data_IF_260641247836
#
_entry.id   IF_260641247836
#
_cell.length_a   1.000
_cell.length_b   1.000
_cell.length_c   1.000
_cell.angle_alpha   90.00
_cell.angle_beta   90.00
_cell.angle_gamma   90.00
#
_symmetry.space_group_name_H-M   'P 1'
#
loop_
_entity.id
_entity.type
_entity.pdbx_description
1 polymer ?
#
# COMPACT_ATOMS: atom_id res chain seq x y z
N UNK A 1 12.44 -3.00 11.73
CA UNK A 1 11.82 -3.33 10.58
C UNK A 1 10.23 -3.12 10.21
N UNK A 2 9.77 -2.25 10.93
CA UNK A 2 8.26 -2.12 10.93
C UNK A 2 7.20 -1.63 9.86
N UNK A 3 8.07 -0.79 8.67
CA UNK A 3 7.46 -0.19 7.37
C UNK A 3 7.30 -1.49 6.38
N UNK A 4 8.58 -2.40 6.08
CA UNK A 4 7.79 -3.15 4.84
C UNK A 4 6.78 -4.26 5.44
N UNK A 5 6.71 -4.82 5.96
CA UNK A 5 6.02 -5.65 6.88
C UNK A 5 4.37 -5.50 6.65
N UNK A 6 4.06 -3.82 6.64
CA UNK A 6 2.99 -3.26 6.71
C UNK A 6 2.16 -3.20 5.46
N UNK A 7 1.15 -4.14 5.66
CA UNK A 7 0.53 -4.16 4.42
C UNK A 7 -0.42 -3.36 3.58
N UNK A 8 -0.96 -2.24 4.38
CA UNK A 8 -1.77 -0.79 4.25
C UNK A 8 -1.70 -0.55 2.16
N UNK A 9 0.05 -0.01 2.21
CA UNK A 9 0.05 0.53 0.86
C UNK A 9 -0.13 -0.46 -0.40
N UNK A 10 -0.08 -1.90 -0.12
CA UNK A 10 -0.29 -2.78 -1.29
C UNK A 10 -1.64 -3.18 -0.83
N UNK A 11 -2.63 -2.59 -0.48
CA UNK A 11 -3.84 -2.98 -0.11
C UNK A 11 -4.58 -1.69 -0.71
N UNK A 12 -4.50 -0.74 0.20
CA UNK A 12 -5.46 0.81 0.51
C UNK A 12 -4.55 1.38 -1.10
N UNK A 13 -3.72 1.76 -1.42
CA UNK A 13 -3.11 2.41 -2.71
C UNK A 13 -3.78 1.53 -3.93
N UNK A 14 -3.66 0.56 -4.62
CA UNK A 14 -4.09 0.30 -5.93
C UNK A 14 -5.56 0.12 -5.49
N UNK A 15 -6.38 -0.38 -4.35
CA UNK A 15 -7.91 -0.25 -4.28
C UNK A 15 -8.01 1.24 -4.66
N UNK A 16 -7.87 2.47 -3.81
CA UNK A 16 -8.11 3.52 -3.92
C UNK A 16 -7.79 3.76 -5.27
N UNK A 17 -6.77 3.69 -5.94
CA UNK A 17 -6.34 4.65 -6.83
C UNK A 17 -7.51 3.84 -8.24
N UNK A 18 -7.26 2.96 -8.02
CA UNK A 18 -8.67 2.23 -9.34
C UNK A 18 -10.19 2.62 -9.18
N UNK A 19 -10.01 2.75 -8.12
CA UNK A 19 -11.39 2.92 -7.91
C UNK A 19 -11.93 4.60 -7.34
N UNK A 20 -10.77 5.47 -7.78
CA UNK A 20 -11.18 6.86 -7.21
C UNK A 20 -12.55 7.37 -8.29
N UNK A 21 -12.75 7.20 -9.23
CA UNK A 21 -13.73 7.60 -10.28
C UNK A 21 -14.83 6.97 -9.20
N UNK A 22 -15.34 5.88 -9.21
CA UNK A 22 -16.62 5.48 -8.41
C UNK A 22 -16.31 5.69 -6.83
N UNK A 23 -15.55 6.28 -6.13
CA UNK A 23 -15.18 7.03 -4.83
C UNK A 23 -16.25 8.26 -5.25
N UNK A 24 -15.59 9.18 -5.88
CA UNK A 24 -15.68 10.41 -5.64
C UNK A 24 -16.98 10.91 -6.43
N UNK A 25 -17.66 10.04 -7.54
CA UNK A 25 -18.50 9.75 -8.18
C UNK A 25 -20.06 9.48 -7.22
N UNK A 26 -19.57 8.31 -6.30
CA UNK A 26 -21.09 7.95 -4.91
C UNK A 26 -21.00 9.54 -4.10
N UNK A 27 -20.22 9.92 -4.17
CA UNK A 27 -19.71 11.40 -2.87
C UNK A 27 -20.40 12.43 -3.06
N UNK A 28 -20.66 12.36 -4.64
CA UNK A 28 -21.41 13.71 -5.85
C UNK A 28 -22.62 13.67 -6.23
N UNK A 29 -22.87 12.19 -6.86
CA UNK A 29 -23.82 11.65 -7.05
C UNK A 29 -24.46 10.40 -6.72
N UNK A 30 -25.76 10.39 -6.53
CA UNK A 30 -26.55 9.38 -6.71
C UNK A 30 -26.44 8.31 -7.64
N UNK A 31 -25.97 8.05 -8.66
CA UNK A 31 -25.59 7.31 -9.97
C UNK A 31 -25.39 5.85 -9.91
N UNK A 32 -24.62 5.68 -8.98
CA UNK A 32 -24.12 4.51 -8.02
C UNK A 32 -24.70 3.08 -7.35
N UNK A 33 -26.12 3.76 -6.92
CA UNK A 33 -26.77 3.03 -6.16
C UNK A 33 -26.22 2.82 -4.86
N UNK A 34 -24.95 3.84 -4.25
CA UNK A 34 -24.39 3.86 -2.86
C UNK A 34 -24.47 5.01 -2.78
N UNK A 35 -25.17 5.20 -1.51
CA UNK A 35 -25.41 6.38 -0.58
C UNK A 35 -24.14 7.19 -0.30
N UNK A 36 -24.43 7.94 -0.25
CA UNK A 36 -23.54 9.35 0.32
C UNK A 36 -23.10 9.26 1.26
N UNK A 37 -21.38 8.98 1.53
CA UNK A 37 -21.15 8.49 2.89
C UNK A 37 -20.87 6.86 3.34
N UNK A 38 -21.57 6.08 2.29
CA UNK A 38 -21.13 4.46 2.06
C UNK A 38 -20.61 3.84 1.49
N UNK A 39 -19.74 4.74 0.48
CA UNK A 39 -18.91 4.30 -0.14
C UNK A 39 -17.79 2.84 0.59
N UNK A 40 -17.40 2.19 0.02
CA UNK A 40 -16.52 1.07 0.83
C UNK A 40 -15.58 0.37 -0.01
N UNK A 41 -14.06 1.36 -0.18
CA UNK A 41 -13.24 0.42 -0.72
C UNK A 41 -13.51 -1.11 -1.01
N UNK A 42 -13.55 -2.05 -0.03
CA UNK A 42 -13.64 -2.88 0.26
C UNK A 42 -14.43 -3.98 -0.43
N UNK A 43 -15.93 -3.40 -0.20
CA UNK A 43 -17.45 -3.68 -0.84
C UNK A 43 -17.11 -3.53 -2.07
N UNK A 44 -16.90 -2.22 -3.04
CA UNK A 44 -17.62 -1.99 -3.72
C UNK A 44 -15.98 -1.82 -4.89
N UNK A 45 -14.81 -1.76 -4.89
CA UNK A 45 -13.80 -2.07 -4.98
C UNK A 45 -13.07 -2.91 -5.86
N UNK A 46 -13.09 -3.60 -4.62
CA UNK A 46 -11.88 -4.92 -4.36
C UNK A 46 -12.41 -6.30 -5.89
N UNK A 47 -12.75 -5.94 -6.75
CA UNK A 47 -12.53 -6.95 -7.98
C UNK A 47 -11.17 -7.74 -8.23
N UNK A 48 -11.60 -8.70 -8.77
CA UNK A 48 -10.26 -9.55 -9.05
C UNK A 48 -9.19 -9.27 -10.03
N UNK A 49 -9.69 -8.22 -11.03
CA UNK A 49 -8.46 -7.23 -11.80
C UNK A 49 -7.47 -6.15 -10.84
N UNK A 50 -8.37 -5.94 -9.71
CA UNK A 50 -8.04 -4.92 -8.23
C UNK A 50 -6.58 -5.89 -7.56
N UNK A 51 -7.36 -6.91 -7.40
CA UNK A 51 -6.54 -7.97 -6.14
C UNK A 51 -4.93 -8.49 -7.52
N UNK A 52 -4.90 -8.51 -8.51
CA UNK A 52 -3.70 -8.89 -9.24
C UNK A 52 -3.34 -7.70 -9.01
N UNK A 53 -3.36 -6.71 -9.34
CA UNK A 53 -2.68 -5.47 -9.01
C UNK A 53 -1.90 -5.40 -8.05
N UNK A 54 -2.88 -5.60 -6.75
CA UNK A 54 -2.26 -5.89 -5.20
C UNK A 54 -0.92 -6.80 -5.16
N UNK A 55 -1.32 -8.29 -5.71
CA UNK A 55 -0.56 -9.12 -5.69
C UNK A 55 0.92 -8.50 -5.93
N UNK A 56 1.08 -7.98 -7.53
CA UNK A 56 1.65 -7.24 -8.55
C UNK A 56 2.55 -6.03 -7.61
N UNK A 57 2.48 -5.68 -6.84
CA UNK A 57 2.66 -4.25 -5.70
C UNK A 57 3.33 -5.12 -4.64
N UNK A 58 2.54 -6.27 -4.11
CA UNK A 58 3.36 -6.99 -3.17
C UNK A 58 4.67 -8.08 -3.06
N UNK A 59 4.06 -8.70 -4.71
CA UNK A 59 5.36 -9.24 -5.13
C UNK A 59 6.74 -7.96 -5.42
N UNK A 60 6.76 -7.36 -5.71
CA UNK A 60 7.49 -6.22 -5.79
C UNK A 60 8.11 -5.83 -4.83
N UNK A 61 7.46 -5.33 -3.29
CA UNK A 61 8.07 -5.17 -2.40
C UNK A 61 9.08 -6.34 -1.79
N UNK A 62 8.04 -7.62 -2.06
CA UNK A 62 9.07 -9.52 -1.60
C UNK A 62 10.38 -9.01 -2.22
N UNK A 63 10.57 -8.62 -3.48
CA UNK A 63 11.83 -8.38 -4.08
C UNK A 63 12.35 -7.57 -3.52
N UNK A 64 12.23 -6.55 -3.10
CA UNK A 64 13.16 -4.81 -2.24
C UNK A 64 13.34 -5.79 -1.03
N UNK A 65 12.43 -6.44 -0.34
CA UNK A 65 12.90 -7.04 1.49
C UNK A 65 14.13 -8.16 1.02
N UNK A 66 13.29 -8.87 -0.39
CA UNK A 66 14.71 -10.38 -0.38
C UNK A 66 16.32 -9.51 -0.93
N UNK A 67 15.88 -8.48 -1.50
CA UNK A 67 17.12 -7.76 -2.12
C UNK A 67 18.29 -7.24 -0.67
N UNK A 68 17.10 -6.90 0.76
CA UNK A 68 17.52 -6.51 1.21
C UNK A 68 18.21 -7.64 2.76
N UNK A 69 17.70 -8.71 2.26
CA UNK A 69 17.86 -10.10 3.66
C UNK A 69 16.89 -9.99 4.20
N UNK A 70 15.85 -9.02 4.53
CA UNK A 70 14.60 -8.98 4.75
C UNK A 70 13.44 -10.49 4.90
N UNK A 71 12.96 -11.48 5.71
CA UNK A 71 12.04 -12.09 5.39
C UNK A 71 10.64 -11.41 5.84
N UNK A 72 9.77 -11.08 5.08
CA UNK A 72 8.51 -10.43 4.83
C UNK A 72 7.36 -11.72 5.06
N UNK A 73 6.51 -10.89 5.93
CA UNK A 73 5.23 -12.21 5.80
C UNK A 73 4.93 -12.99 4.44
N UNK A 74 5.00 -14.30 4.48
CA UNK A 74 4.43 -14.67 3.22
C UNK A 74 2.88 -14.82 3.11
N UNK A 75 2.31 -13.85 1.80
CA UNK A 75 1.05 -14.35 1.76
C UNK A 75 0.31 -15.70 0.38
N UNK A 76 -0.20 -16.28 0.72
CA UNK A 76 -0.42 -17.14 -0.71
C UNK A 76 -1.66 -15.92 -1.38
N UNK A 77 -1.11 -16.45 -3.00
CA UNK A 77 -1.86 -15.92 -4.00
C UNK A 77 -3.49 -15.97 -3.89
N UNK A 78 -4.21 -16.72 -3.40
CA UNK A 78 -5.69 -17.09 -3.49
C UNK A 78 -6.20 -15.99 -2.10
N UNK A 79 -4.95 -15.56 -0.93
CA UNK A 79 -5.29 -15.09 0.54
C UNK A 79 -5.56 -13.47 -0.32
N UNK A 80 -5.30 -12.78 -1.73
CA UNK A 80 -5.70 -11.63 -2.47
C UNK A 80 -7.29 -11.67 -3.08
N UNK A 81 -7.61 -12.62 -3.34
CA UNK A 81 -8.81 -13.05 -3.96
C UNK A 81 -9.97 -13.40 -3.09
N UNK A 82 -9.72 -13.34 -1.96
CA UNK A 82 -10.97 -13.57 -0.70
C UNK A 82 -11.38 -11.96 -0.20
N UNK A 83 -12.05 -11.70 0.19
CA UNK A 83 -13.36 -10.29 0.60
C UNK A 83 -12.51 -10.08 1.90
N UNK A 84 -11.89 -11.09 2.93
CA UNK A 84 -11.23 -10.58 3.74
C UNK A 84 -9.66 -10.62 3.64
N UNK A 85 -9.35 -10.66 2.34
CA UNK A 85 -8.12 -10.33 1.89
C UNK A 85 -6.89 -10.56 2.96
N UNK A 86 -5.57 -10.35 2.38
CA UNK A 86 -4.38 -9.78 3.56
C UNK A 86 -4.51 -9.24 4.54
N UNK A 87 -6.06 -8.14 4.58
CA UNK A 87 -6.10 -7.60 5.90
C UNK A 87 -7.02 -8.55 6.85
N UNK A 88 -7.51 -9.12 6.07
CA UNK A 88 -8.22 -10.00 7.40
C UNK A 88 -8.08 -11.33 7.83
N UNK A 89 -6.81 -11.52 7.31
CA UNK A 89 -5.86 -12.76 8.10
C UNK A 89 -5.01 -12.38 9.39
N UNK A 90 -4.72 -10.93 9.44
CA UNK A 90 -4.28 -10.25 10.96
C UNK A 90 -5.47 -10.11 11.73
N UNK A 91 -7.29 -9.96 11.69
CA UNK A 91 -7.59 -10.36 12.48
C UNK A 91 -8.43 -11.63 12.81
N UNK A 92 -8.20 -12.28 12.00
CA UNK A 92 -8.61 -13.99 12.62
C UNK A 92 -8.09 -14.57 13.05
N UNK A 93 -8.71 -14.79 14.83
CA UNK A 93 -8.62 -15.36 15.86
C UNK A 93 -9.54 -16.43 15.50
N UNK A 94 -9.39 -17.75 15.86
CA UNK A 94 -9.62 -18.83 15.64
C UNK A 94 -10.64 -19.89 15.94
N UNK A 95 -11.19 -18.68 17.08
CA UNK A 95 -12.91 -19.19 17.54
C UNK A 95 -13.75 -17.69 17.15
N UNK A 96 -13.54 -17.03 16.69
CA UNK A 96 -14.67 -15.73 16.34
C UNK A 96 -14.67 -15.57 14.57
N UNK A 97 -16.29 -15.72 14.15
CA UNK A 97 -17.13 -15.55 13.25
C UNK A 97 -16.85 -13.78 13.10
N UNK A 98 -15.83 -13.48 12.47
CA UNK A 98 -15.79 -11.90 12.92
C UNK A 98 -16.32 -11.15 10.99
N UNK A 99 -17.41 -11.03 12.02
CA UNK A 99 -18.29 -9.59 10.32
C UNK A 99 -17.76 -8.34 10.77
N UNK A 100 -16.57 -8.38 10.17
CA UNK A 100 -16.25 -6.65 10.02
C UNK A 100 -17.23 -5.95 9.77
N UNK A 101 -17.68 -4.77 10.57
CA UNK A 101 -18.63 -3.59 10.35
C UNK A 101 -18.05 -3.25 8.69
N UNK A 102 -18.62 -3.25 7.87
CA UNK A 102 -18.28 -2.09 6.65
C UNK A 102 -17.99 -1.04 6.81
N UNK A 103 -16.07 -1.39 6.15
CA UNK A 103 -15.58 -0.14 6.40
C UNK A 103 -15.54 0.77 5.12
N UNK A 104 -16.22 1.75 6.06
CA UNK A 104 -16.42 2.60 4.85
C UNK A 104 -14.83 3.46 4.55
N UNK A 105 -15.10 3.75 3.07
CA UNK A 105 -14.00 4.90 2.76
C UNK A 105 -13.01 4.50 1.97
N UNK A 106 -12.06 5.12 1.47
CA UNK A 106 -11.98 5.95 1.39
C UNK A 106 -13.74 7.12 0.56
N UNK A 107 -13.59 8.33 1.13
CA UNK A 107 -14.65 9.65 0.25
C UNK A 107 -14.08 10.69 -0.42
N UNK A 108 -12.68 10.52 -0.47
CA UNK A 108 -12.16 11.47 -0.95
C UNK A 108 -10.57 11.21 -1.16
N UNK A 109 -10.14 12.03 -1.97
CA UNK A 109 -8.42 11.80 -2.38
C UNK A 109 -7.06 12.25 -1.60
N UNK A 110 -8.43 13.19 -0.17
CA UNK A 110 -7.44 13.59 0.99
C UNK A 110 -7.36 12.34 2.18
N UNK A 111 -7.86 11.75 1.64
CA UNK A 111 -8.33 10.32 2.68
C UNK A 111 -6.68 9.69 3.01
N UNK A 112 -6.41 9.28 4.13
CA UNK A 112 -4.95 8.65 4.55
C UNK A 112 -4.37 7.50 3.72
N UNK A 113 -5.24 6.79 3.13
CA UNK A 113 -5.42 6.14 2.11
C UNK A 113 -4.41 6.40 0.37
N UNK A 114 -4.85 7.72 0.62
CA UNK A 114 -3.83 8.78 -0.49
C UNK A 114 -2.79 9.39 0.34
N UNK A 115 -3.09 10.01 1.43
CA UNK A 115 -2.62 10.98 1.97
C UNK A 115 -0.87 10.30 2.95
N UNK A 116 -1.41 9.63 3.29
CA UNK A 116 -0.12 8.89 4.21
C UNK A 116 0.14 7.70 3.48
N UNK A 117 -0.46 6.46 3.09
CA UNK A 117 -0.05 5.52 2.37
C UNK A 117 0.88 5.47 1.19
N UNK A 118 0.74 6.59 0.25
CA UNK A 118 1.19 6.91 -0.88
C UNK A 118 2.99 7.66 -0.44
N UNK A 119 2.73 9.02 -0.06
CA UNK A 119 3.76 9.42 0.66
C UNK A 119 5.40 8.97 1.27
N UNK A 120 4.24 8.22 2.37
CA UNK A 120 4.99 7.17 3.45
C UNK A 120 5.31 6.03 2.84
N UNK A 121 4.36 5.02 2.77
CA UNK A 121 4.24 3.72 2.17
C UNK A 121 5.17 3.54 1.01
N UNK A 122 4.59 4.01 -0.55
CA UNK A 122 4.62 3.63 -1.69
C UNK A 122 6.27 4.34 -2.18
N UNK A 123 6.09 5.57 -1.21
CA UNK A 123 7.72 6.54 -1.70
C UNK A 123 8.89 6.25 -1.67
N UNK A 124 8.82 5.29 0.08
CA UNK A 124 9.96 4.97 0.81
C UNK A 124 10.45 3.48 -0.13
N UNK A 125 9.74 2.42 -0.43
CA UNK A 125 9.39 1.44 -1.14
C UNK A 125 9.97 1.79 -2.34
N UNK A 126 10.19 2.88 -2.71
CA UNK A 126 10.46 3.11 -4.57
C UNK A 126 11.96 3.20 -4.18
N UNK A 127 12.30 4.14 -3.15
CA UNK A 127 13.66 4.59 -3.15
C UNK A 127 14.72 3.96 -2.62
N UNK A 128 14.31 2.86 -1.65
CA UNK A 128 14.39 1.73 -1.14
C UNK A 128 14.73 0.63 -2.42
N UNK A 129 13.99 0.49 -3.67
CA UNK A 129 13.94 -0.57 -4.73
C UNK A 129 14.98 0.39 -5.59
N UNK A 130 15.09 1.47 -5.98
CA UNK A 130 16.17 2.48 -6.49
C UNK A 130 17.18 2.05 -5.73
N UNK A 131 17.68 2.43 -4.64
CA UNK A 131 19.13 2.24 -3.63
C UNK A 131 19.72 0.84 -4.25
N UNK A 132 18.60 -0.63 -3.97
CA UNK A 132 19.00 -1.77 -3.93
C UNK A 132 19.23 -2.40 -5.45
N UNK A 133 18.57 -1.53 -6.82
CA UNK A 133 18.77 -2.12 -7.67
C UNK A 133 17.09 -3.26 -8.00
N UNK A 134 16.15 -2.50 -7.53
CA UNK A 134 15.25 -3.52 -7.89
C UNK A 134 14.07 -2.66 -8.53
N UNK A 135 13.65 -3.32 -10.10
CA UNK A 135 12.41 -3.07 -10.40
C UNK A 135 11.22 -2.96 -9.73
N UNK A 136 10.44 -1.94 -9.76
CA UNK A 136 8.80 -1.99 -9.14
C UNK A 136 8.02 -1.09 -10.00
N UNK A 137 7.77 -1.57 -11.22
CA UNK A 137 7.18 -1.04 -12.09
C UNK A 137 5.88 -0.25 -11.59
N UNK A 138 5.10 -1.51 -10.98
CA UNK A 138 3.61 -1.76 -10.17
C UNK A 138 3.50 -0.45 -9.33
N UNK A 139 4.77 -0.43 -8.36
CA UNK A 139 4.91 0.67 -6.92
C UNK A 139 5.49 2.07 -7.80
N UNK A 140 6.37 1.89 -8.81
CA UNK A 140 6.39 3.36 -9.65
C UNK A 140 5.37 4.15 -10.28
N UNK A 141 4.28 3.01 -11.23
CA UNK A 141 2.91 2.84 -11.58
C UNK A 141 1.67 3.87 -10.84
N UNK A 142 1.54 3.20 -9.40
CA UNK A 142 0.69 3.56 -8.43
C UNK A 142 1.40 5.18 -7.69
N UNK A 143 2.22 5.29 -7.51
CA UNK A 143 2.93 6.22 -6.76
C UNK A 143 2.52 7.91 -8.22
N UNK A 144 2.80 7.46 -9.51
CA UNK A 144 2.95 8.31 -10.13
C UNK A 144 1.18 8.74 -10.54
N UNK A 145 0.26 7.51 -10.73
CA UNK A 145 -1.21 7.72 -10.74
C UNK A 145 -1.64 8.52 -9.35
N UNK A 146 -0.98 8.21 -8.32
CA UNK A 146 -1.66 8.85 -7.23
C UNK A 146 -0.97 10.24 -7.16
N UNK A 147 -0.18 10.80 -7.19
CA UNK A 147 0.34 12.32 -7.57
C UNK A 147 -0.55 12.69 -8.59
N UNK A 148 -0.92 12.24 -9.76
CA UNK A 148 -1.83 13.45 -10.82
C UNK A 148 -2.81 13.23 -10.03
N UNK A 149 -3.48 11.93 -9.30
CA UNK A 149 -4.86 12.11 -8.45
C UNK A 149 -5.13 13.24 -7.83
N UNK A 150 -4.26 13.56 -6.82
CA UNK A 150 -4.25 14.26 -5.54
C UNK A 150 -3.27 15.33 -5.78
N UNK A 151 -3.12 15.88 -7.12
CA UNK A 151 -2.52 17.19 -7.47
C UNK A 151 -1.31 17.19 -6.74
N UNK A 152 -0.65 16.50 -6.25
CA UNK A 152 0.85 16.69 -5.49
C UNK A 152 2.20 15.24 -6.05
N UNK A 153 2.93 16.55 -5.83
CA UNK A 153 4.47 15.43 -6.44
C UNK A 153 4.79 14.55 -5.07
N UNK A 154 4.21 13.00 -4.99
CA UNK A 154 4.53 12.41 -3.82
C UNK A 154 6.04 12.07 -3.77
N UNK A 155 6.21 12.22 -5.05
CA UNK A 155 7.85 11.75 -5.09
C UNK A 155 8.81 12.85 -4.27
N UNK A 156 8.51 14.21 -4.51
CA UNK A 156 8.82 15.14 -3.58
C UNK A 156 8.62 15.47 -2.32
N UNK A 157 7.24 15.00 -2.10
CA UNK A 157 7.14 15.70 -0.47
C UNK A 157 6.96 14.27 0.26
N UNK A 158 6.90 13.10 -0.41
CA UNK A 158 7.57 11.81 0.69
C UNK A 158 8.73 11.59 1.03
N UNK A 159 8.55 10.32 2.15
CA UNK A 159 9.62 10.25 2.89
C UNK A 159 10.70 9.79 2.02
N UNK A 160 11.61 10.38 2.27
CA UNK A 160 13.56 10.22 1.15
C UNK A 160 14.13 9.28 2.75
N UNK A 161 14.95 8.29 1.80
CA UNK A 161 16.09 8.14 2.34
C UNK A 161 17.07 8.74 3.31
N UNK A 162 17.10 10.24 2.70
CA UNK A 162 18.10 10.99 3.41
C UNK A 162 16.86 11.57 5.19
N UNK A 163 15.91 11.93 4.94
CA UNK A 163 14.83 11.92 5.85
C UNK A 163 14.94 10.96 7.06
N UNK A 164 14.82 9.71 6.61
CA UNK A 164 15.34 8.45 7.03
C UNK A 164 16.62 8.21 7.70
N UNK A 165 17.17 9.18 7.44
CA UNK A 165 18.63 9.08 7.80
C UNK A 165 19.85 7.90 7.71
N UNK A 166 19.60 7.36 6.23
CA UNK A 166 20.16 6.25 5.44
C UNK A 166 20.60 6.45 3.92
N UNK A 167 20.50 7.47 3.39
CA UNK A 167 20.71 8.13 2.27
C UNK A 167 22.36 7.66 2.09
N UNK A 168 22.80 7.96 2.87
CA UNK A 168 24.64 8.29 2.92
C UNK A 168 25.04 6.52 3.10
N UNK A 169 23.91 5.50 3.62
CA UNK A 169 24.74 4.24 4.14
C UNK A 169 24.71 3.18 2.73
N UNK A 170 25.92 2.24 3.08
CA UNK A 170 26.00 1.02 2.04
C UNK A 170 24.87 0.12 2.22
N UNK A 171 24.11 -0.80 1.52
CA UNK A 171 23.61 -1.45 1.54
C UNK A 171 23.58 -2.30 2.71
N UNK A 172 24.62 -3.00 3.50
CA UNK A 172 25.21 -3.45 4.08
C UNK A 172 24.56 -2.49 5.50
N UNK A 173 25.28 -1.59 5.23
CA UNK A 173 24.69 -0.36 6.79
C UNK A 173 23.26 -0.52 6.70
N UNK A 174 22.81 -0.87 5.50
CA UNK A 174 21.01 -0.37 5.80
C UNK A 174 20.46 -1.48 6.54
N UNK A 175 21.21 -3.10 6.28
CA UNK A 175 20.52 -4.32 5.84
C UNK A 175 20.68 -4.06 7.94
N UNK A 176 22.31 -4.05 8.26
CA UNK A 176 22.85 -4.11 9.51
C UNK A 176 21.61 -2.64 10.31
N UNK A 177 21.78 -1.58 9.75
CA UNK A 177 20.55 -0.63 10.62
C UNK A 177 19.21 -1.19 11.02
N UNK A 178 18.59 -1.68 9.95
CA UNK A 178 16.92 -1.98 10.02
C UNK A 178 17.14 -3.64 11.11
N UNK A 179 18.17 -4.48 11.01
CA UNK A 179 17.62 -5.82 11.97
C UNK A 179 18.41 -5.67 13.49
N UNK A 180 19.45 -4.49 13.39
CA UNK A 180 19.96 -4.33 15.36
C UNK A 180 19.67 -2.99 15.66
N UNK A 181 19.06 -1.89 15.00
CA UNK A 181 18.30 -0.67 15.48
C UNK A 181 19.73 0.32 15.66
N UNK A 182 20.84 -0.73 15.20
CA UNK A 182 22.37 0.82 15.23
C UNK A 182 22.34 1.40 14.19
N UNK A 183 22.42 2.45 14.12
CA UNK A 183 23.48 4.03 13.59
C UNK A 183 24.50 3.48 13.56
N UNK A 184 25.41 2.95 12.49
CA UNK A 184 26.94 3.04 12.58
C UNK A 184 27.56 4.12 12.70
#
# INVERSE_FOLDING_TARGET
GVGLSNPNPAVHVPGSILNVGAMEVSEMEGALGIPKGKYSMYKHGMSPAVARVQLAFYQEERKIASAMGIKMIEFREDQFFWKGGIMGVEYWVPFADVILPPIVGPNSVEHRYFTEDIPVGTVIRYHLAQKFGVDVPTIESMMQLGSVICKRDFLKEGITLKELGIEDLTKEQIIRYVREGIKG
#
